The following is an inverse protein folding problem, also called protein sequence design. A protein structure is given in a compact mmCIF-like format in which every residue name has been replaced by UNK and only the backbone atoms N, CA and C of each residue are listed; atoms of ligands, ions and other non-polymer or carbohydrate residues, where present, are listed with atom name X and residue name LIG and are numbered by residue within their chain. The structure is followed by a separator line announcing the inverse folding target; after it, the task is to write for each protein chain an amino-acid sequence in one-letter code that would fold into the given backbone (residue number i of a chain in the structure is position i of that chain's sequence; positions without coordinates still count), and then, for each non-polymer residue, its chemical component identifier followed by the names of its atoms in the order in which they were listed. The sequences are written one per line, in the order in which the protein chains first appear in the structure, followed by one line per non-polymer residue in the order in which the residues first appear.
data_IF_158526803824
#
_entry.id   IF_158526803824
#
_cell.length_a   1.000
_cell.length_b   1.000
_cell.length_c   1.000
_cell.angle_alpha   90.00
_cell.angle_beta   90.00
_cell.angle_gamma   90.00
#
_symmetry.space_group_name_H-M   'P 1'
#
loop_
_entity.id
_entity.type
_entity.pdbx_description
1 polymer ?
#
# COMPACT_ATOMS: atom_id res chain seq x y z
N UNK A 1 -1.26 18.09 15.51
CA UNK A 1 -1.17 16.71 14.95
C UNK A 1 -2.30 16.58 13.91
N UNK A 2 -3.06 17.47 13.69
CA UNK A 2 -3.14 17.60 12.08
C UNK A 2 -2.59 18.44 10.92
N UNK A 3 -1.72 18.82 11.47
CA UNK A 3 -0.77 19.56 10.68
C UNK A 3 0.66 18.79 10.09
N UNK A 4 0.93 17.64 11.49
CA UNK A 4 1.75 16.78 11.03
C UNK A 4 1.25 15.54 10.21
N UNK A 5 -0.17 15.23 10.44
CA UNK A 5 -1.08 14.19 8.99
C UNK A 5 -1.02 15.05 7.90
N UNK A 6 -1.03 16.22 7.67
CA UNK A 6 -1.34 17.14 6.27
C UNK A 6 0.67 16.89 6.40
N UNK A 7 1.40 17.25 6.55
CA UNK A 7 3.09 17.49 5.97
C UNK A 7 3.41 15.85 6.10
N UNK A 8 3.16 15.03 6.73
CA UNK A 8 3.24 13.50 6.52
C UNK A 8 2.98 12.84 5.19
N UNK A 9 1.38 13.48 5.05
CA UNK A 9 0.99 13.17 3.83
C UNK A 9 1.19 13.57 2.72
N UNK A 10 1.98 15.09 2.41
CA UNK A 10 1.91 15.78 1.33
C UNK A 10 3.48 15.04 0.65
N UNK A 11 4.30 15.44 2.06
CA UNK A 11 6.05 15.49 1.68
C UNK A 11 6.37 13.81 1.76
N UNK A 12 5.66 12.91 2.28
CA UNK A 12 5.98 11.34 2.50
C UNK A 12 5.24 10.58 1.75
N UNK A 13 3.86 10.74 2.32
CA UNK A 13 3.54 9.47 1.67
C UNK A 13 2.83 9.48 0.34
N UNK A 14 2.17 10.92 0.20
CA UNK A 14 1.93 10.90 -1.29
C UNK A 14 3.33 10.80 -2.49
N UNK A 15 4.51 11.32 -2.20
CA UNK A 15 5.48 11.23 -3.81
C UNK A 15 6.00 9.46 -2.98
N UNK A 16 5.68 9.26 -2.07
CA UNK A 16 6.47 7.43 -1.94
C UNK A 16 5.23 6.92 -2.80
N UNK A 17 4.01 6.61 -2.11
CA UNK A 17 3.18 5.94 -2.80
C UNK A 17 2.80 6.00 -4.16
N UNK A 18 3.19 7.17 -4.86
CA UNK A 18 3.59 7.54 -6.47
C UNK A 18 4.76 6.72 -6.85
N UNK A 19 5.57 6.78 -5.73
CA UNK A 19 6.95 6.10 -6.90
C UNK A 19 6.70 4.45 -6.62
N UNK A 20 6.42 4.11 -5.38
CA UNK A 20 5.58 2.92 -5.51
C UNK A 20 4.33 2.29 -6.76
N UNK A 21 3.73 3.25 -7.12
CA UNK A 21 2.84 2.88 -8.31
C UNK A 21 3.21 3.03 -9.56
N UNK A 22 4.54 3.56 -9.73
CA UNK A 22 5.36 3.54 -10.83
C UNK A 22 5.91 2.30 -10.82
N UNK A 23 6.70 1.94 -9.91
CA UNK A 23 7.37 0.78 -10.04
C UNK A 23 6.72 -0.84 -10.03
N UNK A 24 5.41 -0.80 -9.03
CA UNK A 24 4.87 -1.76 -9.07
C UNK A 24 3.66 -1.80 -10.25
N UNK A 25 3.67 -3.62 -11.01
CA UNK A 25 2.95 -3.61 -12.07
C UNK A 25 1.24 -4.02 -10.95
N UNK A 26 1.74 -4.45 -10.18
CA UNK A 26 0.39 -4.79 -9.29
C UNK A 26 -0.49 -3.94 -8.66
N UNK A 27 0.09 -2.36 -8.55
CA UNK A 27 -0.37 -1.34 -7.94
C UNK A 27 -1.41 -0.85 -9.11
N UNK A 28 -2.05 -0.71 -9.41
CA UNK A 28 -3.50 -0.34 -10.11
C UNK A 28 -4.05 1.66 -9.88
N UNK A 29 -4.12 2.10 -8.31
CA UNK A 29 -4.12 2.74 -8.29
C UNK A 29 -3.78 3.02 -6.77
N UNK A 30 -3.21 4.53 -6.43
CA UNK A 30 -3.23 4.99 -5.12
C UNK A 30 -3.73 6.56 -5.03
N UNK A 31 -4.62 6.44 -3.85
CA UNK A 31 -5.59 7.20 -3.59
C UNK A 31 -5.77 8.05 -2.03
N UNK A 32 -5.59 8.98 -1.59
CA UNK A 32 -5.95 9.55 -0.09
C UNK A 32 -5.67 11.13 0.09
N UNK A 33 -5.35 10.90 1.38
CA UNK A 33 -5.00 12.67 1.91
C UNK A 33 -4.94 12.33 2.98
N UNK A 34 -3.79 13.36 3.73
CA UNK A 34 -3.16 13.56 4.95
C UNK A 34 -2.65 12.28 5.35
N UNK A 35 -2.59 11.53 6.39
CA UNK A 35 -2.47 10.21 6.63
C UNK A 35 -3.70 8.82 6.44
N UNK A 36 -4.65 8.82 5.41
CA UNK A 36 -5.42 8.19 5.63
C UNK A 36 -5.10 7.72 3.53
N UNK A 37 -4.59 6.60 3.16
CA UNK A 37 -4.41 6.36 1.64
C UNK A 37 -4.58 4.59 1.63
N UNK A 38 -5.28 4.68 0.36
CA UNK A 38 -5.60 3.16 -0.31
C UNK A 38 -4.28 2.92 -1.50
N UNK A 39 -4.03 1.75 -1.72
CA UNK A 39 -3.26 0.52 -2.07
C UNK A 39 -4.02 0.07 -2.87
N UNK A 40 -4.27 0.25 -4.36
CA UNK A 40 -5.26 -0.67 -5.01
C UNK A 40 -4.55 -2.11 -5.88
N UNK A 41 -4.55 -3.11 -5.52
CA UNK A 41 -3.87 -3.83 -6.01
C UNK A 41 -4.90 -4.74 -7.27
N UNK A 42 -4.25 -5.27 -8.65
CA UNK A 42 -5.15 -5.47 -9.33
C UNK A 42 -4.10 -6.72 -10.21
N UNK A 43 -4.48 -7.73 -10.90
CA UNK A 43 -3.87 -8.44 -11.51
C UNK A 43 -3.81 -8.38 -12.73
N UNK A 44 -4.49 -7.38 -13.33
CA UNK A 44 -3.98 -7.22 -14.92
C UNK A 44 -4.56 -5.38 -14.55
N UNK A 45 -3.29 -4.62 -15.44
CA UNK A 45 -3.19 -2.91 -15.46
C UNK A 45 -3.97 -2.80 -16.62
N UNK A 46 -4.50 -3.14 -17.50
CA UNK A 46 -5.52 -2.87 -18.63
C UNK A 46 -6.80 -3.18 -18.48
N UNK A 47 -7.28 -4.46 -17.63
CA UNK A 47 -8.42 -4.65 -17.32
C UNK A 47 -8.98 -4.08 -15.99
N UNK A 48 -8.29 -3.74 -14.86
CA UNK A 48 -8.08 -3.49 -13.71
C UNK A 48 -9.08 -4.96 -12.81
N UNK A 49 -8.41 -6.02 -13.18
CA UNK A 49 -8.98 -6.84 -12.27
C UNK A 49 -9.08 -7.25 -11.40
N UNK A 50 -9.31 -7.29 -10.08
CA UNK A 50 -9.00 -6.85 -8.93
C UNK A 50 -7.94 -8.10 -8.18
N UNK A 51 -6.46 -7.87 -7.36
CA UNK A 51 -6.32 -9.22 -7.03
C UNK A 51 -6.88 -9.81 -5.86
N UNK A 52 -7.88 -9.54 -5.57
CA UNK A 52 -8.65 -10.29 -4.62
C UNK A 52 -10.16 -10.23 -5.40
N UNK A 53 -11.10 -11.13 -4.50
CA UNK A 53 -12.13 -10.89 -5.28
C UNK A 53 -13.33 -9.87 -4.27
N UNK A 54 -14.32 -9.32 -4.38
CA UNK A 54 -15.11 -8.56 -3.55
C UNK A 54 -15.58 -8.96 -2.25
N UNK A 55 -15.41 -8.91 -1.32
CA UNK A 55 -15.99 -9.44 0.43
C UNK A 55 -15.08 -10.36 0.57
N UNK A 56 -13.73 -10.84 -0.26
CA UNK A 56 -13.05 -11.37 0.46
C UNK A 56 -11.41 -11.74 0.15
N UNK A 57 -10.60 -12.17 0.49
CA UNK A 57 -9.21 -12.42 0.47
C UNK A 57 -8.76 -13.49 -0.82
N UNK A 58 -7.62 -13.08 -1.20
CA UNK A 58 -6.74 -13.98 -2.07
C UNK A 58 -5.41 -14.86 -1.74
N UNK A 59 -4.84 -15.83 -2.05
CA UNK A 59 -3.53 -16.13 -1.83
C UNK A 59 -2.68 -15.53 -2.20
N UNK A 60 -2.61 -14.24 -2.71
CA UNK A 60 -1.62 -13.69 -3.01
C UNK A 60 -1.77 -12.22 -2.57
N UNK A 61 -3.33 -11.62 -2.15
CA UNK A 61 -3.08 -10.90 -0.72
C UNK A 61 -2.83 -11.71 0.51
N UNK A 62 -3.27 -12.49 1.00
CA UNK A 62 -2.19 -12.91 1.88
C UNK A 62 -1.29 -13.39 2.31
N UNK A 63 -0.27 -13.82 1.16
CA UNK A 63 0.95 -13.52 0.82
C UNK A 63 1.66 -12.14 0.70
N UNK A 64 1.10 -11.21 0.23
CA UNK A 64 1.25 -10.08 0.51
C UNK A 64 1.60 -8.86 2.10
N UNK A 65 0.61 -9.55 2.07
CA UNK A 65 0.04 -9.45 4.34
C UNK A 65 0.79 -10.33 5.14
N UNK A 66 1.53 -11.29 4.64
CA UNK A 66 2.30 -12.06 5.56
C UNK A 66 3.55 -11.09 5.07
N UNK A 67 4.09 -10.97 3.90
CA UNK A 67 5.10 -10.13 3.61
C UNK A 67 5.29 -8.82 4.19
N UNK A 68 4.27 -7.74 4.17
CA UNK A 68 4.25 -7.09 5.28
C UNK A 68 4.37 -7.35 6.82
N UNK A 69 3.77 -7.91 7.55
CA UNK A 69 3.85 -8.56 8.61
C UNK A 69 5.72 -9.02 8.73
N UNK A 70 5.90 -10.22 8.16
CA UNK A 70 7.47 -10.70 8.17
C UNK A 70 8.26 -9.38 8.50
N UNK A 71 8.38 -8.22 7.42
CA UNK A 71 8.63 -7.17 7.43
C UNK A 71 8.48 -6.07 9.04
N UNK A 72 7.83 -6.49 9.85
CA UNK A 72 7.79 -5.64 10.58
C UNK A 72 6.32 -4.46 10.40
N UNK A 73 5.53 -4.67 9.47
CA UNK A 73 4.76 -3.53 9.52
C UNK A 73 3.25 -4.28 8.98
N UNK A 74 2.36 -3.97 10.01
CA UNK A 74 0.93 -4.28 10.18
C UNK A 74 0.38 -3.66 9.20
N UNK A 75 0.00 -4.22 8.21
CA UNK A 75 -1.47 -3.30 7.15
C UNK A 75 -3.04 -3.32 7.45
N UNK A 76 -3.94 -2.64 7.21
CA UNK A 76 -4.74 -2.70 7.12
C UNK A 76 -5.14 -3.09 5.65
N UNK A 77 -5.90 -4.26 5.70
CA UNK A 77 -6.08 -5.08 4.13
C UNK A 77 -7.34 -5.20 3.77
N UNK A 78 -8.15 -5.03 2.68
CA UNK A 78 -9.87 -4.90 3.00
C UNK A 78 -9.92 -5.03 0.91
N UNK A 79 -10.05 -6.10 0.73
CA UNK A 79 -10.15 -7.06 -0.44
C UNK A 79 -8.96 -6.80 -0.90
N UNK A 80 -9.33 -6.58 -2.45
CA UNK A 80 -7.79 -6.22 -3.33
C UNK A 80 -6.81 -4.66 -2.67
N UNK A 81 -7.03 -4.05 -1.67
CA UNK A 81 -6.34 -2.77 -0.68
C UNK A 81 -6.05 -3.55 -0.06
N UNK A 82 -5.01 -2.40 0.22
CA UNK A 82 -3.98 -1.96 1.53
C UNK A 82 -3.95 -0.48 1.80
N UNK A 83 -4.69 -0.38 2.81
CA UNK A 83 -4.22 1.06 3.49
C UNK A 83 -3.13 1.35 4.22
N UNK A 84 -2.24 2.57 4.13
CA UNK A 84 -1.55 2.92 5.02
C UNK A 84 -2.31 4.05 5.45
N UNK A 85 -2.08 3.87 6.47
CA UNK A 85 -3.03 4.50 7.87
C UNK A 85 -2.68 4.47 9.40
N UNK A 86 -1.46 5.46 9.30
CA UNK A 86 -0.55 5.37 10.35
C UNK A 86 -1.36 6.30 11.28
N UNK A 87 -0.48 6.28 12.51
CA UNK A 87 -1.05 7.33 13.78
C UNK A 87 -0.70 8.48 13.36
N UNK A 88 -1.93 9.61 13.53
CA UNK A 88 -1.43 11.10 13.11
C UNK A 88 -0.28 11.33 13.81
N UNK A 89 0.50 10.78 14.78
CA UNK A 89 1.67 11.44 15.23
C UNK A 89 2.93 10.73 14.69
N UNK A 90 2.77 9.74 13.77
CA UNK A 90 4.06 9.23 12.58
C UNK A 90 4.69 10.07 12.36
N UNK A 91 6.07 9.91 12.69
CA UNK A 91 7.24 10.15 12.24
C UNK A 91 7.49 10.18 10.75
N UNK A 92 7.80 11.05 10.17
CA UNK A 92 8.42 10.86 8.42
C UNK A 92 9.53 10.08 8.22
N UNK A 93 10.40 9.36 9.30
CA UNK A 93 11.37 8.52 9.19
C UNK A 93 10.37 6.86 9.37
N UNK A 94 9.59 6.73 10.16
CA UNK A 94 8.92 5.72 10.45
C UNK A 94 7.89 5.30 9.45
N UNK A 95 7.20 6.80 8.56
CA UNK A 95 6.59 6.68 7.62
C UNK A 95 7.53 5.92 6.18
N UNK A 96 8.40 6.30 6.39
CA UNK A 96 9.31 5.80 4.79
C UNK A 96 9.87 4.47 5.36
N UNK A 97 10.04 4.02 6.81
CA UNK A 97 10.44 2.46 6.93
C UNK A 97 8.92 1.95 6.56
N UNK A 98 7.68 2.17 7.08
CA UNK A 98 6.94 1.10 6.61
C UNK A 98 6.54 1.45 4.81
N UNK A 99 6.60 2.66 4.35
CA UNK A 99 6.95 2.19 2.92
C UNK A 99 8.02 1.76 2.14
N UNK A 100 9.01 1.73 2.85
CA UNK A 100 9.97 0.08 2.00
C UNK A 100 9.63 -1.07 2.45
N UNK A 101 9.06 -1.40 3.84
CA UNK A 101 8.46 -2.37 3.65
C UNK A 101 7.13 -2.90 2.93
N UNK A 102 6.23 -1.81 3.12
CA UNK A 102 5.52 -2.28 1.85
C UNK A 102 6.07 -2.10 0.01
N UNK A 103 7.17 -1.54 -0.13
CA UNK A 103 7.90 -1.68 -1.43
C UNK A 103 8.26 -3.37 -2.12
N UNK A 104 8.86 -3.65 -0.86
CA UNK A 104 9.24 -5.33 -0.28
C UNK A 104 8.22 -5.99 -0.67
N UNK A 105 6.33 -5.90 0.36
CA UNK A 105 5.73 -7.08 -0.04
C UNK A 105 5.59 -6.59 -1.24
N UNK A 106 4.88 -5.45 -2.15
CA UNK A 106 4.68 -5.61 -3.38
C UNK A 106 5.15 -5.87 -4.30
N UNK A 107 6.09 -6.34 -4.37
CA UNK A 107 7.16 -7.56 -4.67
C UNK A 107 6.50 -8.95 -5.11
N UNK A 108 5.89 -9.42 -4.21
CA UNK A 108 4.82 -10.54 -3.86
C UNK A 108 3.98 -10.42 -4.66
N UNK A 109 3.33 -8.94 -4.58
CA UNK A 109 1.91 -8.88 -5.58
C UNK A 109 2.80 -9.16 -6.96
N UNK A 110 3.45 -8.37 -7.36
CA UNK A 110 4.09 -8.57 -8.32
C UNK A 110 4.08 -9.43 -9.51
N UNK A 111 4.18 -11.24 -8.45
CA UNK A 111 4.68 -12.39 -9.14
C UNK A 111 2.71 -12.82 -9.32
N UNK A 112 2.20 -12.30 -8.69
CA UNK A 112 0.89 -12.39 -9.55
C UNK A 112 -0.35 -11.96 -10.56
N UNK A 113 0.59 -10.82 -11.13
CA UNK A 113 0.52 -10.01 -12.23
C UNK A 113 0.86 -10.48 -13.32
N UNK A 114 -0.23 -10.61 -14.43
CA UNK A 114 -0.10 -10.62 -16.36
C UNK A 114 1.02 -10.28 -16.81
#
# INVERSE_FOLDING_TARGET
MVENAAEIGTEVLAPGLAELAAKHRSVGEVRGAGVFWAVELVADQQTREPLAPYGGSSPAMNAVVGACKAGGLLPFANYNRIHVVPPCNVTAEEAREGLAILDSALDVADQHTN
#
